data_IF_705966181217
#
_entry.id   IF_705966181217
#
_cell.length_a   1.000
_cell.length_b   1.000
_cell.length_c   1.000
_cell.angle_alpha   90.00
_cell.angle_beta   90.00
_cell.angle_gamma   90.00
#
_symmetry.space_group_name_H-M   'P 1'
#
loop_
_entity.id
_entity.type
_entity.pdbx_description
1 polymer ?
#
# COMPACT_ATOMS: atom_id res chain seq x y z
N UNK A 1 -7.76 -11.90 5.44
CA UNK A 1 -7.02 -12.64 4.08
C UNK A 1 -7.32 -13.94 3.96
N UNK A 2 -7.33 -14.60 2.77
CA UNK A 2 -7.90 -16.20 2.50
C UNK A 2 -7.04 -16.75 1.57
N UNK A 3 -7.01 -17.77 1.65
CA UNK A 3 -6.16 -19.12 0.79
C UNK A 3 -7.17 -19.82 0.26
N UNK A 4 -6.79 -19.77 -1.39
CA UNK A 4 -7.85 -21.33 -1.44
C UNK A 4 -6.94 -22.72 -1.84
N UNK A 5 -7.43 -23.19 -1.00
CA UNK A 5 -6.75 -24.83 -1.14
C UNK A 5 -7.01 -25.44 -2.54
N UNK A 6 -5.80 -26.31 -2.81
CA UNK A 6 -5.65 -27.22 -4.15
C UNK A 6 -7.32 -27.59 -4.76
N UNK A 7 -8.61 -28.24 -3.88
CA UNK A 7 -9.74 -28.42 -4.37
C UNK A 7 -10.59 -26.98 -4.51
N UNK A 8 -10.09 -26.18 -4.08
CA UNK A 8 -11.01 -24.50 -4.82
C UNK A 8 -11.86 -23.95 -3.28
N UNK A 9 -11.56 -24.67 -2.47
CA UNK A 9 -12.31 -24.16 -1.21
C UNK A 9 -11.04 -22.99 -0.59
N UNK A 10 -12.59 -21.80 -0.33
CA UNK A 10 -11.50 -20.64 0.19
C UNK A 10 -11.47 -20.95 1.93
N UNK A 11 -10.35 -20.58 2.05
CA UNK A 11 -10.29 -20.75 3.74
C UNK A 11 -9.80 -18.78 4.42
N UNK A 12 -10.61 -18.48 5.34
CA UNK A 12 -10.36 -17.62 6.06
C UNK A 12 -9.37 -17.89 7.12
N UNK A 13 -7.59 -17.20 6.67
CA UNK A 13 -6.68 -17.44 7.89
C UNK A 13 -6.22 -16.29 8.31
N UNK A 14 -7.22 -14.95 8.16
CA UNK A 14 -6.94 -13.68 9.20
C UNK A 14 -7.77 -13.38 8.96
N UNK A 15 -8.88 -12.42 9.90
CA UNK A 15 -9.98 -11.54 9.88
C UNK A 15 -9.24 -10.79 11.02
N UNK A 16 -9.54 -9.40 10.64
CA UNK A 16 -8.87 -8.06 11.32
C UNK A 16 -10.02 -6.52 11.05
N UNK A 17 -10.13 -6.06 11.83
CA UNK A 17 -10.17 -4.46 11.62
C UNK A 17 -9.67 -3.43 10.81
N UNK A 18 -9.68 -2.52 10.44
CA UNK A 18 -8.53 -1.84 9.26
C UNK A 18 -9.61 -0.39 9.43
N UNK A 19 -8.81 0.76 8.37
CA UNK A 19 -9.06 1.76 8.07
C UNK A 19 -8.92 1.68 6.61
N UNK A 20 -9.67 2.29 5.64
CA UNK A 20 -9.59 2.99 4.54
C UNK A 20 -9.38 4.40 4.36
N UNK A 21 -9.16 5.05 2.68
CA UNK A 21 -9.31 6.15 2.69
C UNK A 21 -10.60 6.96 3.54
N UNK A 22 -10.33 8.26 3.56
CA UNK A 22 -11.07 9.49 4.39
C UNK A 22 -12.80 9.34 3.27
N UNK A 23 -12.59 9.71 2.44
CA UNK A 23 -13.97 9.32 1.16
C UNK A 23 -14.34 8.01 0.98
N UNK A 24 -13.93 6.95 1.88
CA UNK A 24 -14.47 5.96 1.64
C UNK A 24 -14.10 5.16 0.31
N UNK A 25 -14.64 3.93 -0.25
CA UNK A 25 -13.72 2.80 -1.28
C UNK A 25 -14.61 3.78 -2.32
N UNK A 26 -14.05 3.79 -3.27
CA UNK A 26 -14.39 3.87 -5.01
C UNK A 26 -13.82 4.50 -6.01
N UNK A 27 -13.82 5.33 -7.09
CA UNK A 27 -13.26 6.23 -7.90
C UNK A 27 -11.98 6.80 -7.04
N UNK A 28 -11.12 6.66 -7.10
CA UNK A 28 -9.95 7.45 -6.87
C UNK A 28 -9.35 8.65 -7.49
N UNK A 29 -8.73 9.99 -7.24
CA UNK A 29 -8.07 10.91 -7.58
C UNK A 29 -6.94 11.27 -6.92
N UNK A 30 -6.06 12.35 -7.13
CA UNK A 30 -4.56 12.64 -6.17
C UNK A 30 -5.46 13.11 -4.87
N UNK A 31 -6.56 13.98 -5.21
CA UNK A 31 -7.41 14.82 -4.05
C UNK A 31 -8.68 14.58 -3.15
N UNK A 32 -9.02 13.18 -3.73
CA UNK A 32 -10.86 12.88 -3.51
C UNK A 32 -10.10 12.08 -1.79
N UNK A 33 -9.23 11.35 -1.55
CA UNK A 33 -8.68 10.64 -0.65
C UNK A 33 -9.69 9.24 -0.30
N UNK A 34 -10.40 8.63 -1.31
CA UNK A 34 -10.74 7.45 -1.64
C UNK A 34 -9.69 6.64 -1.82
N UNK A 35 -10.30 5.06 -1.73
CA UNK A 35 -9.49 3.95 -1.68
C UNK A 35 -9.90 3.33 -2.52
N UNK A 36 -9.17 3.01 -3.76
CA UNK A 36 -9.60 2.82 -4.89
C UNK A 36 -10.36 1.25 -4.84
N UNK A 37 -11.57 1.03 -5.10
CA UNK A 37 -12.12 -0.12 -5.47
C UNK A 37 -11.36 -0.96 -6.78
N UNK A 38 -11.27 -2.49 -6.51
CA UNK A 38 -10.66 -2.81 -7.73
C UNK A 38 -10.03 -4.20 -6.96
N UNK A 39 -9.27 -5.24 -7.93
CA UNK A 39 -8.35 -6.16 -7.68
C UNK A 39 -7.02 -5.64 -8.16
N UNK A 40 -6.15 -5.32 -6.98
CA UNK A 40 -4.79 -5.02 -7.23
C UNK A 40 -3.96 -6.31 -6.50
N UNK A 41 -2.13 -6.32 -7.84
CA UNK A 41 -1.63 -6.78 -7.12
C UNK A 41 -0.02 -5.88 -6.53
N UNK A 42 0.61 -6.59 -5.03
CA UNK A 42 1.70 -6.28 -4.71
C UNK A 42 2.67 -5.62 -5.44
N UNK A 43 3.56 -4.66 -5.60
CA UNK A 43 4.55 -4.27 -6.07
C UNK A 43 5.77 -4.12 -5.38
N UNK A 44 5.83 -3.59 -4.06
CA UNK A 44 7.07 -3.30 -3.30
C UNK A 44 6.32 -3.75 -1.93
N UNK A 45 7.29 -4.66 -1.27
CA UNK A 45 7.63 -4.72 0.09
C UNK A 45 8.43 -3.71 0.70
N UNK A 46 8.33 -2.65 1.54
CA UNK A 46 8.89 -1.99 2.17
C UNK A 46 8.53 -1.16 3.90
N UNK A 47 9.95 -0.67 4.15
CA UNK A 47 9.56 -0.48 5.54
C UNK A 47 10.30 0.51 6.51
N UNK A 48 10.05 1.62 7.00
CA UNK A 48 10.88 1.88 8.25
C UNK A 48 11.57 0.71 8.99
N UNK A 49 11.14 -0.50 9.84
CA UNK A 49 11.46 -1.41 10.29
C UNK A 49 12.60 -2.54 9.54
N UNK A 50 13.10 -3.46 10.02
CA UNK A 50 13.75 -4.59 9.71
C UNK A 50 12.62 -5.32 8.49
N UNK A 51 12.95 -6.06 7.97
CA UNK A 51 12.23 -7.60 7.25
C UNK A 51 11.54 -8.36 8.54
N UNK A 52 10.15 -8.44 8.58
CA UNK A 52 9.68 -9.40 9.71
C UNK A 52 9.33 -10.96 9.12
N UNK A 53 10.11 -11.13 7.93
CA UNK A 53 10.05 -12.16 7.53
C UNK A 53 9.22 -12.80 6.23
N UNK A 54 8.85 -11.30 5.27
CA UNK A 54 8.14 -11.86 4.42
C UNK A 54 9.34 -12.18 3.46
N UNK A 55 9.18 -13.24 2.67
CA UNK A 55 9.64 -13.59 1.32
C UNK A 55 9.56 -12.58 -0.02
N UNK A 56 8.59 -11.67 0.15
CA UNK A 56 8.66 -10.87 -0.95
C UNK A 56 9.84 -10.13 -1.08
N UNK A 57 10.72 -9.58 -1.57
CA UNK A 57 11.83 -8.68 -1.79
C UNK A 57 11.19 -7.09 -1.13
N UNK A 58 12.03 -6.94 0.49
CA UNK A 58 12.01 -6.06 1.09
C UNK A 58 13.24 -4.99 0.89
N UNK A 59 12.53 -3.72 0.77
CA UNK A 59 13.50 -2.63 1.17
C UNK A 59 13.04 -2.35 2.54
N UNK A 60 14.20 -2.20 3.65
CA UNK A 60 14.28 -1.42 4.79
C UNK A 60 14.81 0.00 4.38
N UNK A 61 14.00 1.11 4.43
CA UNK A 61 13.95 2.39 3.75
C UNK A 61 15.01 3.12 4.88
N UNK A 62 16.09 4.08 4.46
CA UNK A 62 16.72 4.90 5.59
C UNK A 62 15.92 6.30 4.73
N UNK A 63 16.69 7.63 5.24
CA UNK A 63 16.52 8.65 4.92
C UNK A 63 16.48 9.54 3.80
N UNK A 64 16.84 8.75 2.50
CA UNK A 64 16.71 8.93 0.87
C UNK A 64 15.53 8.45 0.61
N UNK A 65 14.84 7.82 0.88
CA UNK A 65 13.77 6.85 0.33
C UNK A 65 12.42 7.80 0.14
N UNK A 66 11.82 8.34 -0.77
CA UNK A 66 10.59 9.31 -1.31
C UNK A 66 9.65 8.47 -1.91
N UNK A 67 8.43 8.52 -1.60
CA UNK A 67 6.81 7.96 -2.64
C UNK A 67 6.59 9.08 -3.42
N UNK A 68 7.00 9.66 -4.67
CA UNK A 68 6.69 11.15 -5.30
C UNK A 68 5.00 11.16 -5.60
N UNK A 69 4.37 12.10 -5.36
CA UNK A 69 2.95 12.57 -5.55
C UNK A 69 2.84 14.17 -5.98
N UNK A 70 3.88 14.25 -6.56
CA UNK A 70 4.11 15.86 -7.53
C UNK A 70 3.17 15.20 -9.06
N UNK A 71 2.14 15.69 -9.37
CA UNK A 71 1.52 15.73 -10.51
C UNK A 71 2.32 16.27 -11.62
N UNK A 72 3.54 17.46 -11.07
CA UNK A 72 4.40 18.09 -12.08
C UNK A 72 5.45 16.86 -12.41
N UNK A 73 6.19 15.94 -11.06
CA UNK A 73 7.41 15.68 -11.71
C UNK A 73 6.68 14.54 -12.84
N UNK A 74 8.45 14.37 -13.26
CA UNK A 74 8.09 12.94 -14.35
C UNK A 74 8.24 11.63 -12.97
N UNK A 75 8.72 11.66 -12.10
CA UNK A 75 8.62 10.61 -10.82
C UNK A 75 7.56 10.42 -10.82
N UNK A 76 6.28 11.34 -10.61
CA UNK A 76 5.03 10.89 -10.10
C UNK A 76 4.77 9.60 -9.86
N UNK A 77 4.01 9.29 -8.64
CA UNK A 77 3.46 7.71 -8.65
C UNK A 77 5.01 6.24 -8.30
N UNK A 78 5.95 7.04 -8.32
CA UNK A 78 7.23 6.22 -8.35
C UNK A 78 8.00 6.20 -6.79
N UNK A 79 8.18 5.04 -6.73
CA UNK A 79 9.69 5.21 -5.58
C UNK A 79 10.69 4.75 -5.59
N UNK A 80 11.21 5.99 -4.96
CA UNK A 80 12.77 6.27 -5.58
C UNK A 80 13.90 6.81 -4.24
N UNK A 81 15.12 6.75 -4.34
CA UNK A 81 15.86 6.84 -3.41
C UNK A 81 16.66 8.54 -4.05
N UNK A 82 16.95 8.88 -3.26
CA UNK A 82 18.01 10.45 -4.08
C UNK A 82 19.32 9.76 -4.09
N UNK A 83 19.97 8.51 -3.48
CA UNK A 83 21.42 8.13 -3.98
C UNK A 83 21.24 7.59 -4.94
N UNK A 84 20.49 7.61 -5.77
CA UNK A 84 20.04 7.45 -7.41
C UNK A 84 19.40 7.91 -8.10
N UNK A 85 18.35 9.17 -7.52
CA UNK A 85 17.83 9.95 -8.00
C UNK A 85 17.83 11.48 -8.10
N UNK A 86 18.16 12.34 -9.06
CA UNK A 86 17.99 13.72 -8.46
C UNK A 86 16.86 13.84 -8.02
N UNK A 87 16.87 14.90 -6.96
CA UNK A 87 15.32 15.36 -6.33
C UNK A 87 15.12 16.65 -7.60
N UNK A 88 13.83 15.65 -8.42
CA UNK A 88 13.12 16.71 -9.30
C UNK A 88 11.56 16.81 -8.89
N UNK A 89 11.09 16.88 -7.61
CA UNK A 89 9.63 17.07 -7.22
C UNK A 89 9.38 18.28 -6.02
N UNK A 90 8.37 18.90 -5.93
CA UNK A 90 8.05 19.86 -4.89
C UNK A 90 6.89 19.28 -3.60
N UNK A 91 6.61 17.62 -4.83
CA UNK A 91 5.85 17.19 -3.07
C UNK A 91 6.03 15.40 -3.25
N UNK A 92 6.62 14.80 -2.26
CA UNK A 92 6.54 13.65 -1.90
C UNK A 92 6.55 13.40 -0.50
N UNK A 93 5.92 11.38 -0.13
CA UNK A 93 6.37 11.52 0.78
C UNK A 93 7.28 10.77 1.45
N UNK A 94 8.13 11.43 2.29
CA UNK A 94 9.15 11.38 2.72
C UNK A 94 9.26 9.90 3.59
N UNK A 95 9.55 8.80 3.17
CA UNK A 95 8.92 7.49 4.00
C UNK A 95 9.40 7.56 5.23
N UNK A 96 10.52 7.87 5.94
CA UNK A 96 10.91 7.42 7.23
C UNK A 96 9.97 8.41 8.35
N UNK A 97 9.72 9.36 7.96
CA UNK A 97 8.94 10.59 8.36
C UNK A 97 7.60 9.89 8.74
N UNK A 98 7.07 8.86 8.13
CA UNK A 98 5.71 8.42 8.30
C UNK A 98 5.57 7.47 9.17
N UNK A 99 6.24 7.31 10.53
CA UNK A 99 6.26 6.83 11.40
C UNK A 99 5.01 7.07 12.36
N UNK A 100 4.43 5.76 12.93
CA UNK A 100 4.41 4.60 12.39
C UNK A 100 4.01 4.11 11.88
N UNK A 101 3.20 4.90 10.74
CA UNK A 101 2.45 3.59 9.66
C UNK A 101 3.20 3.34 8.42
N UNK A 102 4.18 3.93 8.39
CA UNK A 102 5.56 3.17 7.40
C UNK A 102 6.27 2.06 8.30
N UNK A 103 6.13 1.58 9.33
CA UNK A 103 7.25 0.33 9.61
C UNK A 103 6.88 -0.58 8.85
N UNK A 104 6.12 -0.92 8.24
CA UNK A 104 5.66 -1.59 7.08
C UNK A 104 4.78 -1.52 6.09
N UNK A 105 4.85 -1.62 5.08
CA UNK A 105 4.28 -1.79 3.77
C UNK A 105 4.32 -2.47 2.52
N UNK A 106 3.30 -2.43 1.93
CA UNK A 106 2.82 -3.57 0.78
C UNK A 106 2.18 -2.54 -0.52
N UNK A 107 2.93 -1.47 -1.19
CA UNK A 107 2.21 -1.11 -2.56
C UNK A 107 1.44 -1.94 -3.38
N UNK A 108 0.69 -1.23 -3.95
CA UNK A 108 -0.19 -1.59 -4.96
C UNK A 108 0.17 -1.54 -6.48
N UNK A 109 -0.21 -2.19 -7.21
CA UNK A 109 0.22 -2.05 -8.85
C UNK A 109 -1.35 -0.90 -9.38
N UNK A 110 -1.66 -0.04 -8.25
CA UNK A 110 -2.69 1.67 -8.54
C UNK A 110 -1.98 2.35 -9.59
N UNK A 111 -2.52 2.53 -10.77
CA UNK A 111 -1.99 3.94 -11.65
C UNK A 111 -0.83 3.28 -11.99
N UNK A 112 -0.24 2.00 -12.39
CA UNK A 112 0.79 1.87 -13.11
C UNK A 112 1.54 2.77 -13.79
N UNK A 113 0.85 3.40 -14.96
CA UNK A 113 0.99 3.99 -16.24
C UNK A 113 1.44 5.38 -15.17
N UNK A 114 1.60 5.58 -13.58
CA UNK A 114 1.91 7.20 -13.27
C UNK A 114 0.77 8.18 -14.20
N UNK A 115 0.20 7.71 -14.57
CA UNK A 115 -1.31 8.87 -14.52
C UNK A 115 -1.26 10.22 -13.87
N UNK A 116 -0.58 11.44 -14.29
CA UNK A 116 -0.85 12.29 -12.72
C UNK A 116 -2.18 12.58 -12.85
N UNK A 117 -2.79 13.44 -11.37
CA UNK A 117 -3.97 12.90 -11.36
C UNK A 117 -5.12 12.21 -10.98
N UNK A 118 -4.62 11.22 -11.45
CA UNK A 118 -5.25 10.07 -10.85
C UNK A 118 -5.12 9.22 -9.55
N UNK A 119 -4.09 9.15 -8.92
CA UNK A 119 -3.93 8.85 -7.32
C UNK A 119 -2.44 8.36 -7.53
N UNK A 120 -2.04 8.44 -6.61
CA UNK A 120 -0.67 8.04 -6.14
C UNK A 120 -0.36 7.34 -4.38
N UNK A 121 0.95 6.50 -4.38
CA UNK A 121 0.83 6.11 -2.73
C UNK A 121 -0.34 4.90 -2.23
N UNK A 122 -0.63 4.61 -3.08
CA UNK A 122 -2.17 3.49 -2.68
C UNK A 122 -1.31 2.06 -2.14
N UNK A 123 -1.25 1.87 -0.83
CA UNK A 123 -0.61 1.07 0.16
C UNK A 123 -1.38 0.29 1.12
N UNK A 124 -1.30 -1.15 1.66
CA UNK A 124 -1.56 -1.72 2.92
C UNK A 124 -0.32 -1.31 3.51
N UNK A 125 -0.65 -0.58 4.63
CA UNK A 125 0.28 0.35 5.65
C UNK A 125 -0.43 -0.13 7.57
N UNK A 126 0.49 -0.35 8.12
CA UNK A 126 0.15 -0.10 10.12
C UNK A 126 -0.40 1.02 10.30
N UNK A 127 -1.46 1.28 10.78
CA UNK A 127 -2.67 1.62 11.15
C UNK A 127 -2.76 2.63 12.25
N UNK A 128 -2.47 3.90 11.96
CA UNK A 128 -2.61 5.04 13.12
C UNK A 128 -3.96 5.06 14.17
N UNK A 129 -4.39 4.33 13.78
CA UNK A 129 -5.83 4.16 14.32
C UNK A 129 -6.91 5.40 14.16
N UNK A 130 -6.83 5.44 12.71
CA UNK A 130 -7.56 6.58 11.87
C UNK A 130 -7.84 6.35 10.33
N UNK A 131 -9.07 6.77 9.95
CA UNK A 131 -8.61 7.27 8.53
C UNK A 131 -7.89 7.45 7.34
N UNK A 132 -7.61 6.96 6.41
CA UNK A 132 -6.01 7.01 4.98
C UNK A 132 -5.89 7.92 4.81
N UNK A 133 -5.25 9.04 3.77
CA UNK A 133 -5.48 9.57 2.50
C UNK A 133 -5.87 8.98 1.58
N UNK A 134 -6.04 7.69 1.50
CA UNK A 134 -6.36 6.40 0.54
C UNK A 134 -5.57 5.04 0.54
N UNK A 135 -4.92 5.25 1.27
CA UNK A 135 -4.88 3.65 1.67
C UNK A 135 -5.21 2.87 2.48
N UNK A 136 -4.71 1.70 2.87
CA UNK A 136 -5.54 0.86 3.24
C UNK A 136 -4.97 0.73 4.54
N UNK A 137 -5.13 0.27 5.74
CA UNK A 137 -4.15 -0.17 7.24
C UNK A 137 -4.97 -0.18 7.98
N UNK A 138 -3.77 -1.61 8.51
CA UNK A 138 -4.74 -2.47 9.96
C UNK A 138 -3.63 -2.64 10.79
N UNK A 139 -3.95 -3.02 12.01
CA UNK A 139 -2.78 -3.08 13.00
C UNK A 139 -1.75 -3.90 12.79
N UNK A 140 -0.28 -2.77 13.55
CA UNK A 140 0.83 -3.52 13.10
C UNK A 140 1.41 -5.06 13.55
N UNK A 141 0.83 -5.70 14.25
CA UNK A 141 0.99 -7.09 14.37
C UNK A 141 0.09 -8.05 13.14
N UNK A 142 -1.06 -7.24 13.23
CA UNK A 142 -1.73 -7.87 11.54
C UNK A 142 -0.74 -8.19 10.33
N UNK A 143 -0.13 -7.24 10.00
CA UNK A 143 0.91 -6.03 8.52
C UNK A 143 2.27 -7.15 8.90
N UNK A 144 2.00 -7.16 9.89
CA UNK A 144 3.40 -8.10 10.34
C UNK A 144 2.85 -9.74 9.70
N UNK A 145 1.75 -10.38 10.21
CA UNK A 145 1.39 -11.83 9.88
C UNK A 145 0.90 -11.75 8.64
N UNK A 146 0.46 -10.21 7.96
CA UNK A 146 0.35 -10.44 6.07
C UNK A 146 1.21 -10.32 5.39
N UNK A 147 2.42 -9.79 5.98
CA UNK A 147 3.73 -9.69 5.24
C UNK A 147 4.34 -11.37 5.48
N UNK A 148 4.60 -12.20 6.75
CA UNK A 148 4.86 -13.07 6.38
C UNK A 148 4.29 -14.16 6.14
N UNK A 149 2.91 -13.97 5.47
CA UNK A 149 2.10 -14.95 4.73
C UNK A 149 1.63 -14.62 3.00
N UNK A 150 2.24 -13.45 2.63
CA UNK A 150 2.26 -13.12 1.62
C UNK A 150 3.10 -13.28 0.69
N UNK A 151 2.93 -14.11 -0.45
CA UNK A 151 3.48 -14.76 -1.72
C UNK A 151 3.70 -13.97 -2.98
N UNK A 152 4.42 -14.34 -3.85
CA UNK A 152 4.31 -13.66 -5.26
C UNK A 152 3.29 -13.92 -5.95
N UNK A 153 2.13 -13.09 -6.45
CA UNK A 153 0.84 -13.43 -7.32
C UNK A 153 -0.13 -13.07 -5.86
N UNK A 154 -0.49 -12.94 -4.58
CA UNK A 154 -1.04 -12.51 -4.06
C UNK A 154 -1.89 -11.41 -4.40
N UNK A 155 -3.18 -11.30 -4.29
CA UNK A 155 -3.82 -10.13 -4.59
C UNK A 155 -4.26 -9.29 -3.36
N UNK A 156 -5.09 -8.02 -3.55
CA UNK A 156 -5.81 -7.16 -2.68
C UNK A 156 -6.84 -6.93 -3.65
N UNK A 157 -8.19 -7.30 -3.02
CA UNK A 157 -9.10 -7.16 -3.56
C UNK A 157 -10.37 -5.93 -2.51
N UNK A 158 -10.49 -5.01 -3.02
CA UNK A 158 -10.98 -3.64 -2.58
C UNK A 158 -12.55 -3.31 -2.79
N UNK A 159 -13.50 -2.95 -1.80
CA UNK A 159 -14.98 -3.60 -2.15
C UNK A 159 -15.91 -2.95 -1.22
N UNK A 160 -16.40 -2.25 -1.34
CA UNK A 160 -18.01 -2.52 -0.25
C UNK A 160 -18.50 -3.46 0.50
N UNK A 161 -18.78 -3.59 1.25
CA UNK A 161 -18.89 -4.75 2.04
C UNK A 161 -20.35 -5.36 1.67
N UNK A 162 -21.01 -4.83 0.44
CA UNK A 162 -21.81 -6.03 -0.33
C UNK A 162 -21.04 -6.12 -1.76
N UNK A 163 -20.33 -5.50 -2.02
CA UNK A 163 -19.72 -5.87 -2.85
C UNK A 163 -18.39 -7.46 -2.83
N UNK A 164 -18.21 -7.32 -1.81
CA UNK A 164 -17.36 -8.90 -1.65
C UNK A 164 -18.18 -9.80 -1.19
N UNK A 165 -19.11 -9.88 -1.12
CA UNK A 165 -20.59 -10.93 -0.60
C UNK A 165 -20.91 -11.76 -2.09
N UNK A 166 -20.76 -10.76 -3.30
CA UNK A 166 -21.06 -11.10 -4.75
C UNK A 166 -19.55 -12.20 -5.29
#
# INVERSE_FOLDING_TARGET
MVTKDADGTWNEDLCTSGYVGYGGVGETTEWNRKTPRGQFSFTYAFGILPNPGTELSYTQVDDTYYWVDDVNSRYYNQFVTTKTTPKAWNSAEHIIEINPAYHYVLSLDYNPSCTPGVGSAIFLHCSANRPTGGCISVPEDQMITILKNVQPGCQIIIDSANGLKN
#
